data_IF_724611764201
#
_entry.id   IF_724611764201
#
_cell.length_a   1.000
_cell.length_b   1.000
_cell.length_c   1.000
_cell.angle_alpha   90.00
_cell.angle_beta   90.00
_cell.angle_gamma   90.00
#
_symmetry.space_group_name_H-M   'P 1'
#
loop_
_entity.id
_entity.type
_entity.pdbx_description
1 polymer ?
#
# COMPACT_ATOMS: atom_id res chain seq x y z
N UNK A 1 16.91 -12.19 -9.51
CA UNK A 1 17.49 -11.11 -8.59
C UNK A 1 17.74 -12.38 -6.85
N UNK A 2 18.56 -11.97 -6.24
CA UNK A 2 18.29 -12.52 -4.67
C UNK A 2 17.69 -11.59 -3.99
N UNK A 3 16.88 -12.20 -3.09
CA UNK A 3 15.93 -11.14 -2.64
C UNK A 3 16.51 -10.17 -0.95
N UNK A 4 16.25 -9.25 -0.69
CA UNK A 4 16.87 -8.89 0.76
C UNK A 4 15.91 -8.87 1.77
N UNK A 5 15.16 -8.32 1.68
CA UNK A 5 13.46 -7.96 2.16
C UNK A 5 11.99 -7.78 1.38
N UNK A 6 11.27 -8.50 2.24
CA UNK A 6 9.71 -8.52 1.81
C UNK A 6 8.97 -8.29 2.93
N UNK A 7 8.01 -6.99 2.61
CA UNK A 7 7.45 -6.60 3.46
C UNK A 7 6.38 -7.72 3.83
N UNK A 8 5.47 -7.57 4.44
CA UNK A 8 4.35 -8.27 4.66
C UNK A 8 2.86 -7.22 4.62
N UNK A 9 1.87 -8.04 3.86
CA UNK A 9 0.80 -7.00 3.44
C UNK A 9 -0.74 -8.12 3.67
N UNK A 10 -1.44 -7.23 4.01
CA UNK A 10 -3.00 -8.27 4.14
C UNK A 10 -3.36 -8.86 2.80
N UNK A 11 -2.83 -8.36 1.44
CA UNK A 11 -3.16 -8.69 0.17
C UNK A 11 -2.45 -9.87 0.34
N UNK A 12 -1.20 -10.61 0.84
CA UNK A 12 -1.03 -12.02 0.78
C UNK A 12 -1.44 -12.87 1.80
N UNK A 13 -1.97 -12.20 2.57
CA UNK A 13 -3.19 -13.01 3.83
C UNK A 13 -4.15 -13.18 2.83
N UNK A 14 -4.67 -12.43 2.34
CA UNK A 14 -6.01 -12.82 1.11
C UNK A 14 -5.70 -13.87 0.11
N UNK A 15 -4.12 -13.51 -0.22
CA UNK A 15 -3.76 -14.83 -1.56
C UNK A 15 -3.33 -16.00 -0.43
N UNK A 16 -2.79 -16.30 0.77
CA UNK A 16 -3.23 -17.38 1.58
C UNK A 16 -4.48 -18.06 2.23
N UNK A 17 -5.37 -17.15 1.86
CA UNK A 17 -6.45 -17.49 2.60
C UNK A 17 -7.88 -17.91 1.09
N UNK A 18 -6.90 -17.91 0.20
CA UNK A 18 -7.82 -18.26 -1.33
C UNK A 18 -8.82 -17.18 -1.75
N UNK A 19 -8.86 -15.99 -1.10
CA UNK A 19 -9.67 -14.49 -0.89
C UNK A 19 -9.71 -14.17 -2.12
N UNK A 20 -8.67 -14.44 -2.68
CA UNK A 20 -8.62 -13.67 -4.21
C UNK A 20 -8.00 -15.08 -5.22
N UNK A 21 -7.90 -14.63 -6.04
CA UNK A 21 -7.47 -15.50 -7.39
C UNK A 21 -6.03 -16.48 -7.44
N UNK A 22 -5.91 -16.93 -6.01
CA UNK A 22 -4.30 -17.48 -5.94
C UNK A 22 -4.69 -19.19 -5.92
N UNK A 23 -4.20 -19.21 -6.53
CA UNK A 23 -4.52 -21.02 -7.04
C UNK A 23 -3.10 -22.18 -6.16
N UNK A 24 -3.16 -22.52 -5.19
CA UNK A 24 -1.68 -23.25 -4.89
C UNK A 24 -1.40 -24.55 -6.04
N UNK A 25 -0.17 -24.69 -6.05
CA UNK A 25 1.13 -24.42 -5.54
C UNK A 25 1.26 -22.77 -5.90
N UNK A 26 1.69 -21.80 -4.63
CA UNK A 26 2.46 -20.45 -5.32
C UNK A 26 2.87 -20.21 -4.03
N UNK A 27 4.57 -19.05 -4.75
CA UNK A 27 4.85 -18.26 -3.91
C UNK A 27 4.50 -16.75 -3.47
N UNK A 28 3.79 -16.67 -2.14
CA UNK A 28 3.10 -15.28 -1.71
C UNK A 28 4.53 -14.34 -1.89
N UNK A 29 4.19 -12.79 -1.72
CA UNK A 29 4.61 -11.73 -1.61
C UNK A 29 4.31 -10.74 -2.87
N UNK A 30 4.27 -9.75 -2.97
CA UNK A 30 4.06 -8.88 -4.19
C UNK A 30 5.32 -7.86 -4.59
N UNK A 31 6.13 -7.37 -3.35
CA UNK A 31 6.98 -6.27 -3.53
C UNK A 31 7.89 -7.20 -2.73
N UNK A 32 9.41 -6.77 -3.46
CA UNK A 32 11.09 -6.48 -2.07
C UNK A 32 11.37 -6.18 -2.56
N UNK A 33 12.89 -5.94 -1.68
CA UNK A 33 14.11 -5.12 -2.33
C UNK A 33 15.58 -6.14 -2.45
N UNK A 34 16.04 -6.09 -3.41
CA UNK A 34 17.55 -7.24 -3.33
C UNK A 34 17.97 -6.18 -4.19
N UNK A 35 19.51 -7.92 -4.74
CA UNK A 35 20.21 -7.39 -5.53
C UNK A 35 19.79 -7.91 -6.99
N UNK A 36 20.27 -7.28 -7.89
CA UNK A 36 20.18 -8.12 -9.56
C UNK A 36 21.78 -9.75 -9.32
N UNK A 37 21.10 -10.52 -9.84
CA UNK A 37 21.82 -11.49 -9.93
C UNK A 37 22.43 -11.75 -11.83
N UNK A 38 21.21 -11.23 -12.35
CA UNK A 38 21.27 -11.26 -14.03
C UNK A 38 20.33 -10.92 -14.73
N UNK A 39 20.24 -10.17 -15.49
CA UNK A 39 19.43 -9.59 -16.59
C UNK A 39 18.95 -10.52 -17.83
N UNK A 40 17.75 -10.87 -18.56
CA UNK A 40 17.63 -10.94 -19.60
C UNK A 40 17.60 -10.09 -20.35
N UNK A 41 17.87 -10.72 -21.76
CA UNK A 41 18.68 -9.92 -22.64
C UNK A 41 18.35 -8.54 -23.56
N UNK A 42 16.93 -8.78 -23.10
CA UNK A 42 16.13 -7.49 -23.30
C UNK A 42 16.14 -6.45 -22.45
N UNK A 43 16.32 -6.03 -21.40
CA UNK A 43 16.61 -5.19 -19.96
C UNK A 43 18.12 -4.73 -20.40
N UNK A 44 17.50 -3.31 -20.32
CA UNK A 44 19.01 -2.51 -20.66
C UNK A 44 19.22 -1.72 -19.93
N UNK A 45 17.82 -1.14 -18.32
CA UNK A 45 18.23 0.05 -17.35
C UNK A 45 18.98 -1.00 -16.13
N UNK A 46 18.87 -2.12 -16.17
CA UNK A 46 19.19 -2.76 -15.14
C UNK A 46 20.91 -3.92 -15.39
N UNK A 47 22.04 -3.89 -14.61
CA UNK A 47 22.85 -5.20 -14.42
C UNK A 47 23.24 -5.50 -13.05
N UNK A 48 23.84 -6.47 -13.04
CA UNK A 48 24.13 -7.63 -12.16
C UNK A 48 25.07 -6.83 -11.16
N UNK A 49 24.44 -6.83 -9.56
CA UNK A 49 24.83 -5.83 -8.71
C UNK A 49 23.75 -4.75 -8.43
N UNK A 50 23.24 -4.57 -9.25
CA UNK A 50 22.19 -3.39 -9.13
C UNK A 50 21.34 -3.84 -7.41
N UNK A 51 21.31 -2.71 -6.89
CA UNK A 51 20.02 -2.91 -5.74
C UNK A 51 19.01 -2.59 -6.28
N UNK A 52 18.25 -2.99 -6.52
CA UNK A 52 16.57 -2.66 -6.67
C UNK A 52 15.59 -2.96 -5.94
N UNK A 53 14.49 -2.35 -5.89
CA UNK A 53 13.04 -2.15 -6.11
C UNK A 53 12.01 -3.12 -6.36
N UNK A 54 11.47 -3.84 -6.50
CA UNK A 54 10.43 -5.10 -6.89
C UNK A 54 9.19 -4.07 -6.56
N UNK A 55 8.80 -3.02 -7.46
CA UNK A 55 7.05 -2.93 -7.07
C UNK A 55 6.04 -3.27 -7.35
N UNK A 56 4.97 -3.69 -6.78
CA UNK A 56 3.42 -4.51 -6.96
C UNK A 56 2.91 -4.11 -7.28
N UNK A 57 3.32 -3.32 -8.86
CA UNK A 57 2.44 -3.34 -9.90
C UNK A 57 3.37 -2.75 -11.72
N UNK A 58 3.18 -3.93 -12.43
CA UNK A 58 4.13 -3.54 -13.44
C UNK A 58 3.66 -2.27 -14.10
N UNK A 59 4.03 -1.87 -15.03
CA UNK A 59 4.10 -0.66 -15.92
C UNK A 59 4.20 -1.01 -17.38
N UNK A 60 3.55 -1.76 -18.37
CA UNK A 60 4.36 -1.94 -19.48
C UNK A 60 4.27 -0.57 -20.50
N UNK A 61 3.84 0.27 -20.14
CA UNK A 61 3.65 1.76 -21.32
C UNK A 61 3.21 1.13 -22.40
N UNK A 62 2.54 -0.02 -22.52
CA UNK A 62 1.95 -0.19 -24.07
C UNK A 62 0.60 -0.24 -24.30
N UNK A 63 0.46 -1.36 -23.20
CA UNK A 63 -1.46 -1.19 -23.11
C UNK A 63 -2.24 -0.23 -22.76
N UNK A 64 -3.61 -0.18 -22.96
CA UNK A 64 -4.05 0.80 -23.08
C UNK A 64 -4.06 1.61 -21.95
N UNK A 65 -4.72 1.30 -20.91
CA UNK A 65 -4.02 1.90 -19.63
C UNK A 65 -3.27 2.66 -19.60
N UNK A 66 -2.09 1.83 -19.71
CA UNK A 66 -0.20 2.90 -20.04
C UNK A 66 -0.37 3.92 -20.46
N UNK A 67 -0.85 4.22 -21.58
CA UNK A 67 -1.15 5.03 -22.92
C UNK A 67 -2.10 6.39 -22.34
N UNK A 68 -3.07 5.90 -21.17
CA UNK A 68 -4.23 6.84 -20.83
C UNK A 68 -3.59 7.75 -19.44
N UNK A 69 -2.27 7.42 -19.37
CA UNK A 69 -1.68 7.82 -18.25
C UNK A 69 -2.44 6.82 -16.77
N UNK A 70 -3.25 6.01 -17.06
CA UNK A 70 -3.02 4.79 -16.11
C UNK A 70 -2.56 3.59 -16.02
N UNK A 71 -1.01 3.44 -15.28
CA UNK A 71 -0.41 2.51 -15.59
C UNK A 71 -0.66 1.80 -14.32
N UNK A 72 -1.85 2.36 -13.06
CA UNK A 72 -2.13 1.57 -11.82
C UNK A 72 -3.00 -0.08 -12.78
N UNK A 73 -3.45 0.60 -13.78
CA UNK A 73 -4.66 -0.64 -14.39
C UNK A 73 -3.99 -1.34 -15.43
N UNK A 74 -2.43 -1.53 -15.31
CA UNK A 74 -1.81 -2.39 -16.59
C UNK A 74 -2.31 -3.61 -16.59
N UNK A 75 -2.51 -4.16 -17.95
CA UNK A 75 -2.98 -5.18 -18.33
C UNK A 75 -2.23 -6.15 -18.21
N UNK A 76 -1.02 -6.00 -17.80
CA UNK A 76 0.40 -7.63 -17.50
C UNK A 76 -0.31 -7.86 -16.08
N UNK A 77 -1.03 -6.91 -15.22
CA UNK A 77 -1.37 -7.02 -13.91
C UNK A 77 -2.89 -7.48 -13.62
N UNK A 78 -3.73 -6.82 -14.35
CA UNK A 78 -4.80 -6.38 -14.24
C UNK A 78 -6.21 -6.75 -15.34
N UNK A 79 -5.27 -7.44 -16.30
CA UNK A 79 -5.72 -7.98 -17.42
C UNK A 79 -6.03 -9.69 -17.58
N UNK A 80 -5.74 -9.91 -16.18
CA UNK A 80 -6.08 -11.72 -16.09
C UNK A 80 -5.20 -12.78 -16.49
N UNK A 81 -3.98 -12.17 -17.02
CA UNK A 81 -3.11 -13.23 -17.31
C UNK A 81 -2.46 -14.21 -16.36
N UNK A 82 -2.54 -15.34 -16.74
CA UNK A 82 -1.82 -16.07 -15.49
C UNK A 82 -0.49 -16.29 -14.78
N UNK A 83 -0.26 -16.29 -13.52
CA UNK A 83 1.10 -15.16 -12.75
C UNK A 83 1.81 -16.44 -13.64
N UNK A 84 3.00 -15.84 -13.35
CA UNK A 84 4.40 -16.76 -13.99
C UNK A 84 4.60 -17.90 -13.41
N UNK A 85 5.11 -19.42 -14.11
CA UNK A 85 5.74 -20.32 -13.48
C UNK A 85 7.40 -19.82 -13.15
N UNK A 86 7.11 -20.05 -11.65
CA UNK A 86 8.98 -19.93 -11.31
C UNK A 86 9.25 -20.91 -10.80
N UNK A 87 8.91 -22.42 -10.89
CA UNK A 87 9.57 -23.61 -9.91
C UNK A 87 8.43 -25.02 -10.68
N UNK A 88 9.33 -25.71 -10.08
CA UNK A 88 8.70 -27.55 -10.53
C UNK A 88 8.27 -27.77 -9.10
N UNK A 89 7.55 -28.65 -8.57
CA UNK A 89 7.46 -29.35 -7.27
C UNK A 89 7.55 -30.55 -7.77
N UNK A 90 8.25 -31.46 -7.23
CA UNK A 90 8.92 -33.05 -7.52
C UNK A 90 8.13 -34.00 -8.09
N UNK A 91 6.56 -33.78 -8.30
CA UNK A 91 5.23 -34.01 -8.17
C UNK A 91 4.60 -33.64 -9.92
N UNK A 92 5.99 -32.93 -9.66
CA UNK A 92 5.32 -32.31 -11.75
C UNK A 92 4.42 -31.16 -11.75
N UNK A 93 3.92 -30.68 -10.41
CA UNK A 93 3.07 -29.35 -10.10
C UNK A 93 3.88 -27.87 -10.22
N UNK A 94 3.24 -27.16 -11.27
CA UNK A 94 3.65 -25.69 -11.38
C UNK A 94 3.91 -25.13 -10.44
N UNK A 95 4.69 -24.17 -9.46
CA UNK A 95 4.72 -23.27 -8.61
C UNK A 95 4.51 -21.76 -9.46
N UNK A 96 4.21 -21.00 -9.49
CA UNK A 96 3.65 -19.65 -9.67
C UNK A 96 4.18 -18.56 -8.63
N UNK A 97 4.41 -17.36 -9.06
CA UNK A 97 4.64 -16.35 -8.32
C UNK A 97 3.28 -15.25 -8.27
N UNK A 98 2.98 -15.31 -7.34
CA UNK A 98 1.91 -14.57 -6.99
C UNK A 98 2.11 -12.70 -7.35
N UNK A 99 1.29 -12.01 -7.97
CA UNK A 99 1.35 -10.50 -8.01
C UNK A 99 2.71 -10.36 -9.30
N UNK A 100 2.71 -11.51 -10.18
CA UNK A 100 3.87 -11.70 -10.59
C UNK A 100 5.35 -11.18 -10.48
N UNK A 101 5.26 -11.77 -8.92
CA UNK A 101 6.41 -11.10 -8.04
C UNK A 101 6.63 -12.50 -7.42
N UNK A 102 6.33 -13.23 -6.29
CA UNK A 102 6.39 -14.02 -5.75
C UNK A 102 7.73 -13.66 -4.44
N UNK A 103 7.79 -12.96 -3.97
CA UNK A 103 8.60 -12.07 -3.41
C UNK A 103 9.02 -12.84 -1.85
N UNK A 104 8.16 -13.76 -1.19
CA UNK A 104 8.84 -14.69 0.09
C UNK A 104 9.47 -15.96 -0.80
N UNK A 105 10.66 -15.71 -1.12
CA UNK A 105 11.14 -16.56 -1.55
C UNK A 105 13.05 -15.94 -1.35
N UNK A 106 13.95 -16.41 -1.76
CA UNK A 106 15.66 -16.52 -1.62
C UNK A 106 15.65 -15.67 -3.25
N UNK A 107 15.63 -16.14 -3.96
CA UNK A 107 15.71 -15.21 -5.88
C UNK A 107 14.21 -15.89 -5.72
N UNK A 108 13.92 -14.42 -6.81
CA UNK A 108 13.02 -14.10 -7.89
C UNK A 108 13.41 -13.76 -9.13
N UNK A 109 12.44 -14.21 -10.07
CA UNK A 109 12.43 -14.30 -11.42
C UNK A 109 11.02 -12.76 -11.68
N UNK A 110 11.36 -11.91 -11.91
CA UNK A 110 10.58 -10.61 -12.17
C UNK A 110 10.66 -9.90 -13.60
N UNK A 111 9.81 -9.17 -13.81
CA UNK A 111 9.91 -7.94 -14.99
C UNK A 111 10.37 -6.94 -14.61
N UNK A 112 11.52 -6.74 -15.80
CA UNK A 112 12.10 -5.56 -15.44
C UNK A 112 11.38 -4.51 -15.34
N UNK A 113 10.20 -4.08 -15.85
CA UNK A 113 9.11 -3.25 -16.11
C UNK A 113 8.68 -2.75 -14.54
N UNK A 114 8.83 -3.33 -13.61
CA UNK A 114 8.28 -3.25 -12.48
C UNK A 114 9.38 -3.43 -11.14
N UNK A 115 10.97 -3.09 -11.93
CA UNK A 115 12.14 -3.24 -11.24
C UNK A 115 12.84 -1.77 -11.20
N UNK A 116 12.87 -1.40 -10.10
CA UNK A 116 13.39 0.15 -10.47
C UNK A 116 15.13 -0.03 -9.04
N UNK A 117 16.05 0.80 -10.09
CA UNK A 117 16.84 1.15 -9.22
C UNK A 117 17.00 1.93 -8.01
N UNK A 118 17.79 1.60 -6.63
CA UNK A 118 17.49 1.72 -5.50
C UNK A 118 18.98 2.45 -5.30
N UNK A 119 19.56 4.09 -4.52
CA UNK A 119 20.08 4.33 -4.12
C UNK A 119 21.24 3.60 -3.64
N UNK A 120 22.67 3.49 -3.72
CA UNK A 120 23.07 2.28 -2.71
C UNK A 120 23.26 2.77 -1.19
N UNK A 121 22.94 3.83 -0.72
CA UNK A 121 23.45 4.31 0.75
C UNK A 121 21.55 4.57 0.96
N UNK A 122 20.46 4.04 0.49
CA UNK A 122 19.39 3.71 1.43
C UNK A 122 18.57 2.03 2.04
N UNK A 123 19.00 2.19 2.87
CA UNK A 123 18.74 1.06 3.64
C UNK A 123 17.37 0.30 3.07
N UNK A 124 17.96 -1.24 2.92
CA UNK A 124 16.85 -2.33 2.19
C UNK A 124 15.03 -2.36 3.22
N UNK A 125 15.71 -2.19 4.35
CA UNK A 125 14.35 -2.51 5.75
C UNK A 125 13.53 -1.08 5.22
N UNK A 126 14.29 -0.08 4.55
CA UNK A 126 13.48 1.67 4.56
C UNK A 126 13.02 1.40 3.17
N UNK A 127 13.91 0.75 2.03
CA UNK A 127 13.04 0.62 0.76
C UNK A 127 12.36 -0.42 0.09
N UNK A 128 12.02 -1.76 0.63
CA UNK A 128 11.13 -2.29 0.97
C UNK A 128 9.70 -2.00 1.08
N UNK A 129 9.25 -0.92 1.70
CA UNK A 129 8.23 -0.22 2.39
C UNK A 129 7.97 0.59 1.17
N UNK A 130 8.29 0.86 0.21
CA UNK A 130 8.11 1.64 -1.41
C UNK A 130 7.26 1.38 -1.96
N UNK A 131 7.36 -0.37 -2.35
CA UNK A 131 6.83 -0.80 -3.43
C UNK A 131 5.36 -0.73 -2.93
N UNK A 132 4.75 -1.23 -2.12
CA UNK A 132 3.11 -0.96 -1.55
C UNK A 132 2.92 0.16 -0.59
N UNK A 133 3.31 -0.17 0.83
CA UNK A 133 3.14 0.78 1.86
C UNK A 133 3.21 2.27 1.51
N UNK A 134 4.22 2.66 0.96
CA UNK A 134 4.71 4.14 1.44
C UNK A 134 3.82 4.81 -0.15
N UNK A 135 4.37 3.80 -1.32
CA UNK A 135 3.68 4.32 -2.81
C UNK A 135 1.97 4.31 -2.59
N UNK A 136 0.94 3.39 -2.05
CA UNK A 136 -0.11 3.36 -2.27
C UNK A 136 -0.81 4.90 -1.06
N UNK A 137 -0.26 5.02 0.39
CA UNK A 137 -0.51 6.09 0.99
C UNK A 137 -0.31 7.19 0.20
N UNK A 138 1.29 7.81 0.11
CA UNK A 138 1.30 8.95 -0.52
C UNK A 138 0.74 9.21 -1.86
N UNK A 139 0.51 7.75 -2.58
CA UNK A 139 -0.09 8.41 -3.87
C UNK A 139 -1.66 8.74 -3.90
N UNK A 140 -2.32 8.06 -2.46
CA UNK A 140 -3.32 8.86 -2.19
C UNK A 140 -3.75 9.77 -1.47
N UNK A 141 -2.63 10.55 -1.41
CA UNK A 141 -2.65 11.70 -0.73
C UNK A 141 -2.38 12.85 -1.81
N UNK A 142 -0.87 12.66 -2.68
CA UNK A 142 -0.47 13.33 -3.80
C UNK A 142 -1.50 13.12 -5.55
N UNK A 143 -1.78 11.84 -5.78
CA UNK A 143 -1.84 11.78 -7.23
C UNK A 143 -3.33 11.21 -7.32
N UNK A 144 -4.01 11.22 -5.76
CA UNK A 144 -5.55 11.03 -5.86
C UNK A 144 -6.40 12.14 -5.34
N UNK A 145 -6.03 12.52 -4.35
CA UNK A 145 -6.57 13.61 -3.30
C UNK A 145 -6.50 14.81 -3.37
N UNK A 146 -4.85 14.85 -4.37
CA UNK A 146 -4.34 16.05 -4.65
C UNK A 146 -4.44 17.08 -2.97
N UNK A 147 -4.00 16.38 -2.04
CA UNK A 147 -4.46 17.15 -0.68
C UNK A 147 -3.23 18.40 -0.84
N UNK A 148 -4.23 19.58 -0.32
CA UNK A 148 -3.52 21.03 -1.18
C UNK A 148 -3.57 21.68 0.82
N UNK A 149 -2.54 22.64 0.99
CA UNK A 149 -2.26 22.94 2.49
C UNK A 149 -2.97 23.55 3.15
N UNK A 150 -3.46 23.44 4.26
CA UNK A 150 -4.39 23.73 5.19
C UNK A 150 -5.94 22.98 5.08
N UNK A 151 -6.18 21.89 4.07
CA UNK A 151 -6.97 21.03 4.47
C UNK A 151 -6.81 19.82 5.19
N UNK A 152 -8.28 19.94 6.06
CA UNK A 152 -8.51 18.59 6.94
C UNK A 152 -8.77 17.27 6.10
N UNK A 153 -7.93 16.24 6.61
CA UNK A 153 -7.38 14.70 6.43
C UNK A 153 -7.90 14.22 7.19
N UNK A 154 -9.09 12.93 7.25
CA UNK A 154 -9.32 12.05 7.94
C UNK A 154 -8.65 11.21 7.83
N UNK A 155 -8.00 10.27 8.31
CA UNK A 155 -7.44 8.71 7.72
C UNK A 155 -8.35 7.81 8.49
N UNK A 156 -8.83 6.99 8.04
CA UNK A 156 -9.27 5.80 8.59
C UNK A 156 -8.75 4.29 8.60
N UNK A 157 -8.26 3.82 9.92
CA UNK A 157 -7.46 2.69 9.78
C UNK A 157 -6.01 3.09 9.61
N UNK A 158 -5.75 2.81 11.15
CA UNK A 158 -3.95 3.69 11.09
C UNK A 158 -3.15 2.28 11.22
N UNK A 159 -3.04 1.34 10.22
CA UNK A 159 -2.44 0.15 10.05
C UNK A 159 -1.15 0.86 9.19
N UNK A 160 -0.16 -0.19 8.50
CA UNK A 160 0.80 0.61 7.41
C UNK A 160 0.75 1.23 6.79
N UNK A 161 -0.51 1.35 6.07
CA UNK A 161 -1.16 2.30 4.78
C UNK A 161 -1.19 3.35 5.71
N UNK A 162 -2.46 3.44 6.34
CA UNK A 162 -2.90 4.61 7.23
C UNK A 162 -1.85 5.21 7.68
N UNK A 163 -0.41 5.14 8.48
CA UNK A 163 0.49 5.58 9.37
C UNK A 163 1.09 6.38 7.99
N UNK A 164 1.24 5.85 7.02
CA UNK A 164 2.17 6.29 5.24
C UNK A 164 1.58 7.58 5.19
N UNK A 165 0.00 7.23 5.32
CA UNK A 165 -1.12 8.64 4.72
C UNK A 165 -0.99 9.30 5.72
N UNK A 166 -1.23 9.65 7.24
CA UNK A 166 -0.49 10.24 8.08
C UNK A 166 0.60 11.53 7.79
N UNK A 167 1.67 10.83 7.93
CA UNK A 167 3.03 11.32 7.42
C UNK A 167 2.87 12.15 5.97
N UNK A 168 2.05 11.59 5.06
CA UNK A 168 1.87 12.09 3.51
C UNK A 168 1.56 13.53 3.60
N UNK A 169 -0.05 13.56 4.66
CA UNK A 169 -0.92 14.33 4.85
C UNK A 169 0.02 15.46 5.34
N UNK A 170 0.53 15.24 6.35
CA UNK A 170 1.40 16.18 6.85
C UNK A 170 2.32 16.85 6.05
N UNK A 171 3.37 15.94 5.16
CA UNK A 171 4.00 16.46 4.05
C UNK A 171 3.39 17.38 3.20
N UNK A 172 1.59 17.16 2.25
CA UNK A 172 1.15 18.03 1.82
C UNK A 172 0.99 19.48 2.67
N UNK A 173 0.98 19.36 4.23
CA UNK A 173 0.92 20.31 4.82
C UNK A 173 -0.37 20.62 5.03
N UNK A 174 -1.22 20.12 4.90
CA UNK A 174 -2.34 19.06 5.65
C UNK A 174 -2.48 20.67 7.00
N UNK A 175 -3.72 21.07 7.33
CA UNK A 175 -3.96 21.58 8.05
C UNK A 175 -4.71 21.26 9.86
N UNK A 176 -5.06 20.40 9.39
CA UNK A 176 -5.66 19.38 10.50
C UNK A 176 -5.76 17.71 10.00
N UNK A 177 -4.59 17.22 10.98
CA UNK A 177 -5.02 15.52 10.11
C UNK A 177 -5.35 14.52 11.30
N UNK A 178 -6.66 13.56 10.91
CA UNK A 178 -7.67 13.31 11.97
C UNK A 178 -7.18 12.36 12.05
N UNK A 179 -6.63 10.83 12.58
CA UNK A 179 -6.57 9.38 13.00
C UNK A 179 -7.54 8.96 13.57
N UNK A 180 -8.50 8.12 12.82
CA UNK A 180 -9.57 7.39 13.09
C UNK A 180 -9.14 5.70 13.30
N UNK A 181 -8.92 5.57 14.36
CA UNK A 181 -8.56 3.60 14.78
C UNK A 181 -9.57 3.07 16.12
N UNK A 182 -9.13 1.97 16.36
CA UNK A 182 -9.66 1.69 17.22
C UNK A 182 -8.71 1.28 18.22
N UNK A 183 -7.27 0.67 17.52
CA UNK A 183 -6.05 0.25 18.26
C UNK A 183 -5.51 1.37 18.62
N UNK A 184 -5.42 1.87 20.42
CA UNK A 184 -4.59 2.88 21.39
C UNK A 184 -3.00 2.74 20.88
N UNK A 185 -2.32 1.58 20.67
CA UNK A 185 -1.29 1.89 20.39
C UNK A 185 -0.79 2.12 18.82
N UNK A 186 -1.58 2.40 17.71
CA UNK A 186 -1.74 2.89 16.33
C UNK A 186 -2.23 4.15 16.69
N UNK A 187 -2.94 4.68 17.68
CA UNK A 187 -3.78 6.24 17.67
C UNK A 187 -1.91 6.85 17.99
N UNK A 188 -1.33 6.63 19.35
CA UNK A 188 -0.47 7.09 19.85
C UNK A 188 0.66 7.02 18.73
N UNK A 189 1.14 6.27 18.08
CA UNK A 189 1.61 6.29 16.73
C UNK A 189 1.59 7.13 15.61
N UNK A 190 0.70 7.27 15.12
CA UNK A 190 -0.05 8.27 14.19
C UNK A 190 0.13 9.28 15.09
N UNK A 191 -0.10 9.95 15.78
CA UNK A 191 0.23 10.94 16.78
C UNK A 191 1.72 11.65 16.63
N UNK A 192 2.73 10.03 16.96
CA UNK A 192 3.78 10.91 16.63
C UNK A 192 4.49 10.90 15.47
N UNK A 193 3.92 10.65 14.67
CA UNK A 193 3.91 10.62 12.98
C UNK A 193 3.21 11.75 12.43
N UNK A 194 2.20 12.61 13.25
CA UNK A 194 1.94 13.93 12.70
C UNK A 194 0.34 14.33 12.81
N UNK A 195 -0.61 12.89 13.14
CA UNK A 195 -1.74 13.36 13.43
C UNK A 195 -2.41 14.56 14.29
N UNK A 196 -2.87 14.95 13.89
CA UNK A 196 -3.81 16.38 15.32
C UNK A 196 -4.34 15.97 16.30
N UNK A 197 -5.44 14.89 15.31
CA UNK A 197 -6.57 14.73 16.55
C UNK A 197 -6.16 13.22 16.04
N UNK A 198 -6.98 12.63 17.57
CA UNK A 198 -7.70 11.40 17.10
C UNK A 198 -8.54 10.34 17.62
N UNK A 199 -9.76 9.61 17.13
CA UNK A 199 -11.22 9.49 17.43
C UNK A 199 -10.62 8.09 17.39
N UNK A 200 -11.19 7.60 18.80
CA UNK A 200 -11.43 5.77 18.87
C UNK A 200 -13.43 5.77 18.63
N UNK A 201 -12.94 5.04 17.47
CA UNK A 201 -14.33 4.35 16.95
C UNK A 201 -15.42 3.79 18.04
N UNK A 202 -14.80 3.81 19.80
CA UNK A 202 -15.37 2.46 20.75
C UNK A 202 -16.23 3.96 21.77
N UNK A 203 -15.25 5.20 21.17
CA UNK A 203 -16.08 5.85 22.44
C UNK A 203 -17.30 6.77 21.83
N UNK A 204 -17.33 6.15 20.74
CA UNK A 204 -18.83 7.05 19.81
C UNK A 204 -18.84 6.76 18.47
N UNK A 205 -19.90 7.35 17.26
CA UNK A 205 -19.61 7.47 16.24
C UNK A 205 -18.69 8.30 15.80
N UNK A 206 -17.83 7.61 15.11
CA UNK A 206 -16.77 8.56 14.76
C UNK A 206 -16.83 9.15 13.55
N UNK A 207 -18.18 9.28 12.87
CA UNK A 207 -18.49 10.23 12.06
C UNK A 207 -18.69 11.92 12.58
N UNK A 208 -19.97 11.42 13.56
CA UNK A 208 -19.83 12.54 14.33
C UNK A 208 -18.54 13.00 15.08
N UNK A 209 -17.66 12.47 15.75
CA UNK A 209 -16.62 13.20 16.28
C UNK A 209 -15.81 13.66 15.45
N UNK A 210 -15.60 13.07 13.90
CA UNK A 210 -15.16 14.13 12.47
C UNK A 210 -15.55 14.99 12.38
N UNK A 211 -16.54 14.90 12.32
CA UNK A 211 -17.60 16.44 11.93
C UNK A 211 -17.66 17.41 13.06
N UNK A 212 -17.73 16.85 14.56
CA UNK A 212 -17.37 18.16 15.44
C UNK A 212 -15.86 18.77 15.55
N UNK A 213 -15.20 17.80 14.87
CA UNK A 213 -13.57 18.19 14.62
C UNK A 213 -13.49 19.01 13.58
N UNK A 214 -14.28 19.23 12.81
CA UNK A 214 -14.40 19.76 11.41
C UNK A 214 -15.52 20.84 11.11
N UNK A 215 -16.08 21.72 12.50
CA UNK A 215 -16.61 22.56 12.70
C UNK A 215 -18.54 22.38 12.32
N UNK A 216 -18.60 20.90 12.16
CA UNK A 216 -19.73 20.39 11.53
C UNK A 216 -19.95 19.79 9.99
N UNK A 217 -18.93 20.71 9.74
CA UNK A 217 -18.66 20.14 8.10
C UNK A 217 -18.20 19.03 7.37
N UNK A 218 -17.76 18.68 8.14
CA UNK A 218 -17.09 16.83 7.87
C UNK A 218 -15.62 17.44 6.96
N UNK A 219 -14.56 16.28 6.94
CA UNK A 219 -12.93 16.32 6.55
C UNK A 219 -13.29 16.74 4.82
N UNK A 220 -12.13 17.88 4.44
CA UNK A 220 -11.69 18.48 2.81
C UNK A 220 -11.59 16.64 2.23
N UNK A 221 -10.79 16.02 2.88
CA UNK A 221 -10.40 14.51 2.31
C UNK A 221 -10.61 13.59 3.29
N UNK A 222 -11.09 12.55 3.32
CA UNK A 222 -10.97 11.29 3.73
C UNK A 222 -10.43 10.06 3.02
N UNK A 223 -9.59 9.13 3.40
CA UNK A 223 -8.14 8.13 3.43
C UNK A 223 -8.97 7.02 4.02
N UNK A 224 -9.54 6.21 3.10
CA UNK A 224 -10.04 5.02 4.06
C UNK A 224 -9.08 3.99 3.75
N UNK A 225 -8.14 3.42 4.56
CA UNK A 225 -7.31 2.51 4.54
C UNK A 225 -7.44 0.86 5.91
N UNK A 226 -8.87 0.76 6.45
CA UNK A 226 -9.05 -0.21 7.12
C UNK A 226 -9.63 -1.69 6.42
N UNK A 227 -10.56 -1.13 5.44
CA UNK A 227 -11.27 -1.83 4.80
C UNK A 227 -12.25 -2.56 5.08
N UNK A 228 -13.04 -2.62 6.48
CA UNK A 228 -14.25 -3.35 6.06
C UNK A 228 -15.14 -2.36 5.66
N UNK A 229 -16.79 -2.88 5.64
CA UNK A 229 -17.62 -1.59 4.72
C UNK A 229 -17.99 -1.05 5.52
N UNK A 230 -18.22 -0.81 6.72
CA UNK A 230 -18.36 0.05 7.81
C UNK A 230 -17.70 0.92 7.32
N UNK A 231 -16.52 0.86 7.78
CA UNK A 231 -15.60 1.97 8.01
C UNK A 231 -15.41 2.62 6.16
N UNK A 232 -16.02 1.96 5.35
CA UNK A 232 -16.01 2.02 3.73
C UNK A 232 -16.84 3.62 3.76
N UNK A 233 -18.44 3.04 4.28
CA UNK A 233 -19.42 3.51 4.43
C UNK A 233 -18.53 4.64 5.44
N UNK A 234 -18.63 4.64 6.43
CA UNK A 234 -18.32 5.94 7.57
C UNK A 234 -17.14 6.74 6.91
N UNK A 235 -15.95 6.54 6.01
CA UNK A 235 -15.29 7.36 5.35
C UNK A 235 -16.22 8.01 4.27
N UNK A 236 -17.09 7.98 3.36
CA UNK A 236 -17.87 8.68 2.77
C UNK A 236 -18.85 10.10 3.73
N UNK A 237 -19.09 9.56 5.11
CA UNK A 237 -19.62 10.16 6.05
C UNK A 237 -19.52 11.14 6.37
N UNK A 238 -18.00 10.61 6.47
CA UNK A 238 -17.38 11.79 7.44
C UNK A 238 -16.73 13.06 6.94
N UNK A 239 -16.88 12.56 5.42
CA UNK A 239 -16.44 13.66 3.96
C UNK A 239 -17.72 14.59 4.07
N UNK A 240 -16.68 16.23 3.77
CA UNK A 240 -17.81 16.98 3.64
C UNK A 240 -18.14 17.39 2.15
N UNK A 241 -19.32 18.08 1.99
CA UNK A 241 -20.12 18.19 0.73
C UNK A 241 -18.83 18.57 -0.33
N UNK A 242 -18.52 18.62 -1.32
CA UNK A 242 -17.57 18.74 -2.43
C UNK A 242 -16.44 18.35 -1.46
N UNK A 243 -16.15 17.31 -1.18
CA UNK A 243 -15.33 16.73 -0.45
C UNK A 243 -14.60 15.22 -1.50
N UNK A 244 -13.50 15.43 -0.98
CA UNK A 244 -12.98 13.83 -1.93
C UNK A 244 -12.50 12.48 -0.80
N UNK A 245 -12.98 11.39 -1.02
CA UNK A 245 -12.80 10.29 -0.91
C UNK A 245 -11.68 9.41 -1.18
N UNK A 246 -11.06 8.80 -0.76
CA UNK A 246 -9.92 7.69 -1.30
C UNK A 246 -10.27 6.59 -0.27
N UNK A 247 -10.61 5.44 -1.41
CA UNK A 247 -11.19 4.02 -0.99
C UNK A 247 -9.74 2.90 -1.07
N UNK A 248 -9.10 2.59 -0.13
CA UNK A 248 -8.13 1.99 -0.48
C UNK A 248 -7.80 0.58 0.52
N UNK A 249 -8.75 0.32 1.58
CA UNK A 249 -9.24 -0.73 2.25
C UNK A 249 -9.21 -1.86 1.14
N UNK A 250 -8.96 -2.95 1.02
CA UNK A 250 -9.83 -4.22 0.72
C UNK A 250 -10.54 -5.16 1.20
N UNK A 251 -11.25 -5.71 1.19
CA UNK A 251 -12.12 -6.70 1.65
C UNK A 251 -12.53 -7.70 0.22
N UNK A 252 -13.30 -8.96 1.18
CA UNK A 252 -13.22 -9.35 -0.05
C UNK A 252 -13.89 -9.31 -1.32
N UNK A 253 -13.51 -10.23 -2.47
CA UNK A 253 -14.35 -9.46 -3.81
C UNK A 253 -15.65 -9.49 -3.95
N UNK A 254 -16.13 -9.41 -3.55
CA UNK A 254 -17.67 -9.83 -3.55
C UNK A 254 -18.45 -9.02 -2.27
N UNK A 255 -18.00 -7.80 -1.17
CA UNK A 255 -17.96 -6.80 -0.25
C UNK A 255 -18.59 -6.16 -0.91
N UNK A 256 -19.48 -5.29 -0.49
CA UNK A 256 -20.94 -4.36 -1.19
C UNK A 256 -20.21 -3.11 0.22
N UNK A 257 -20.68 -2.06 -0.62
CA UNK A 257 -20.65 -0.97 0.11
C UNK A 257 -21.80 0.00 -0.11
N UNK A 258 -23.03 -0.03 0.92
CA UNK A 258 -24.23 0.91 0.99
C UNK A 258 -24.30 1.92 0.88
N UNK A 259 -24.63 2.65 -0.01
CA UNK A 259 -24.14 4.27 0.39
C UNK A 259 -25.89 4.88 -0.23
N UNK A 260 -26.23 6.00 0.67
CA UNK A 260 -27.51 6.73 0.08
C UNK A 260 -27.35 7.62 -1.08
N UNK A 261 -28.10 6.96 -1.73
CA UNK A 261 -28.21 7.70 -3.45
C UNK A 261 -28.47 9.43 -3.07
N UNK A 262 -29.57 9.91 -2.77
CA UNK A 262 -29.34 11.17 -2.75
C UNK A 262 -28.25 11.91 -1.72
N UNK A 263 -27.34 11.29 -1.28
CA UNK A 263 -25.85 11.63 -0.54
C UNK A 263 -24.65 11.77 -1.99
N UNK A 264 -25.02 10.63 -2.61
CA UNK A 264 -24.09 10.78 -3.82
C UNK A 264 -24.69 11.95 -4.80
N UNK A 265 -25.36 12.28 -5.45
CA UNK A 265 -26.06 12.83 -6.02
C UNK A 265 -26.30 13.90 -5.89
N UNK A 266 -26.63 14.82 -4.51
CA UNK A 266 -26.72 16.11 -4.39
C UNK A 266 -25.92 16.89 -3.21
N UNK A 267 -24.49 16.02 -2.96
CA UNK A 267 -23.25 16.40 -2.13
C UNK A 267 -21.91 16.80 -3.00
N UNK A 268 -22.20 16.40 -4.27
CA UNK A 268 -20.86 16.84 -4.74
C UNK A 268 -19.68 16.30 -4.57
N UNK A 269 -19.96 14.78 -3.84
CA UNK A 269 -18.69 14.10 -3.23
C UNK A 269 -18.30 13.34 -4.28
N UNK A 270 -16.60 13.06 -4.10
CA UNK A 270 -15.56 12.46 -5.10
C UNK A 270 -15.26 11.26 -4.51
N UNK A 271 -15.34 10.15 -5.17
CA UNK A 271 -15.08 8.83 -4.21
C UNK A 271 -14.29 8.16 -5.62
N UNK A 272 -13.06 7.76 -4.94
CA UNK A 272 -11.79 7.51 -6.16
C UNK A 272 -11.39 6.27 -5.30
N UNK A 273 -11.40 5.20 -6.12
CA UNK A 273 -10.84 3.55 -5.40
C UNK A 273 -9.62 4.53 -6.05
N UNK A 274 -8.22 3.53 -4.99
CA UNK A 274 -7.16 3.16 -5.25
C UNK A 274 -6.69 2.06 -5.54
N UNK A 275 -5.69 2.21 -6.81
CA UNK A 275 -5.23 0.93 -6.63
C UNK A 275 -3.45 1.47 -6.36
N UNK A 276 -2.66 0.53 -5.82
CA UNK A 276 -1.36 1.20 -5.54
C UNK A 276 -0.87 2.59 -5.89
N UNK A 277 -1.62 3.44 -5.23
CA UNK A 277 -1.81 5.08 -4.96
C UNK A 277 -1.37 5.80 -6.83
N UNK A 278 -1.96 5.23 -7.61
CA UNK A 278 -2.12 5.46 -8.93
C UNK A 278 -0.66 6.15 -9.41
N UNK A 279 0.35 4.81 -8.59
CA UNK A 279 1.85 5.30 -9.04
C UNK A 279 2.50 5.78 -10.47
N UNK A 280 3.23 6.80 -10.95
CA UNK A 280 4.22 6.52 -11.75
C UNK A 280 5.36 6.38 -11.78
N UNK A 281 5.90 5.11 -11.70
CA UNK A 281 7.52 4.50 -10.91
C UNK A 281 8.79 5.60 -10.90
N UNK A 282 8.66 6.15 -12.44
CA UNK A 282 9.93 6.94 -12.72
C UNK A 282 9.90 8.59 -12.29
N UNK A 283 8.26 8.79 -11.83
CA UNK A 283 8.28 10.48 -11.34
C UNK A 283 8.42 10.29 -9.84
N UNK A 284 7.42 9.29 -9.42
CA UNK A 284 7.05 9.24 -7.83
C UNK A 284 8.24 8.42 -6.88
N UNK A 285 8.84 7.21 -7.24
CA UNK A 285 9.90 7.01 -6.36
C UNK A 285 10.73 8.02 -6.28
N UNK A 286 11.67 8.06 -6.87
CA UNK A 286 12.90 9.63 -7.33
C UNK A 286 12.43 10.21 -5.98
N UNK A 287 11.08 10.63 -5.87
CA UNK A 287 10.72 11.97 -5.23
C UNK A 287 10.65 11.68 -3.82
N UNK A 288 10.00 10.07 -3.60
CA UNK A 288 9.45 9.54 -2.06
C UNK A 288 10.97 8.79 -1.67
N UNK A 289 12.15 8.53 -2.46
CA UNK A 289 13.65 8.65 -1.88
C UNK A 289 13.95 9.19 -1.54
N UNK A 290 13.66 10.35 -1.96
CA UNK A 290 14.37 12.20 -1.71
C UNK A 290 13.67 12.08 -0.18
N UNK A 291 12.53 12.01 -0.12
CA UNK A 291 12.17 12.20 0.94
C UNK A 291 12.37 11.34 2.14
N UNK A 292 12.82 10.03 1.95
CA UNK A 292 13.35 9.26 2.94
C UNK A 292 14.83 9.62 3.13
N UNK A 293 15.05 10.08 2.28
CA UNK A 293 16.80 10.35 2.60
C UNK A 293 17.19 11.61 3.18
N UNK A 294 16.16 12.25 3.17
CA UNK A 294 16.13 13.66 3.95
C UNK A 294 15.43 13.75 5.43
N UNK A 295 14.95 12.44 5.63
CA UNK A 295 14.14 12.39 6.87
C UNK A 295 12.72 13.06 6.79
N UNK A 296 12.06 13.45 5.50
CA UNK A 296 10.58 14.13 5.34
C UNK A 296 10.01 13.40 5.66
N UNK A 297 10.77 11.91 5.32
CA UNK A 297 9.26 10.54 5.76
C UNK A 297 10.57 9.85 6.66
N UNK A 298 9.98 9.21 7.68
CA UNK A 298 10.77 8.58 8.75
C UNK A 298 10.02 7.12 9.05
N UNK A 299 10.83 5.87 8.17
CA UNK A 299 10.15 4.56 8.30
C UNK A 299 10.48 4.11 9.79
N UNK A 300 10.75 4.73 10.64
CA UNK A 300 11.25 4.57 12.46
C UNK A 300 9.87 4.04 12.82
N UNK A 301 9.76 2.68 13.39
CA UNK A 301 8.42 2.24 13.83
C UNK A 301 7.26 1.54 12.95
N UNK A 302 7.89 1.55 11.78
CA UNK A 302 7.07 0.78 10.62
C UNK A 302 7.36 -1.00 10.85
N UNK A 303 8.57 -1.26 10.78
CA UNK A 303 9.13 -2.46 10.17
C UNK A 303 9.09 -3.36 12.28
N UNK A 304 8.42 -3.84 12.61
CA UNK A 304 8.18 -3.98 14.27
C UNK A 304 8.74 -5.26 14.61
N UNK A 305 8.63 -6.11 13.27
CA UNK A 305 9.37 -7.34 13.41
C UNK A 305 9.98 -7.69 12.10
N UNK A 306 11.17 -8.84 12.67
CA UNK A 306 11.67 -9.81 11.16
C UNK A 306 11.62 -10.63 11.42
N UNK A 307 11.15 -11.47 9.95
CA UNK A 307 11.10 -13.07 9.97
C UNK A 307 11.61 -13.66 9.31
N UNK A 308 12.38 -15.29 9.30
CA UNK A 308 12.87 -15.67 8.24
C UNK A 308 11.43 -16.46 7.67
N UNK A 309 12.59 -17.03 6.55
CA UNK A 309 11.18 -17.76 5.34
C UNK A 309 10.29 -18.56 5.77
N UNK A 310 10.59 -19.04 7.17
CA UNK A 310 10.22 -20.15 8.17
C UNK A 310 9.52 -20.29 9.14
N UNK A 311 9.51 -19.04 9.10
CA UNK A 311 8.18 -18.29 9.90
C UNK A 311 7.32 -17.62 9.26
N UNK A 312 7.13 -18.17 8.03
CA UNK A 312 5.75 -17.27 7.24
C UNK A 312 4.37 -17.42 7.52
N UNK A 313 4.53 -19.15 8.21
CA UNK A 313 2.89 -18.85 8.98
C UNK A 313 2.51 -18.09 10.02
N UNK A 314 3.78 -18.28 10.89
CA UNK A 314 3.77 -17.68 12.06
C UNK A 314 3.47 -15.43 11.70
N UNK A 315 4.06 -14.95 10.86
CA UNK A 315 4.48 -13.77 10.47
C UNK A 315 2.69 -13.27 9.27
N UNK A 316 2.43 -14.27 8.88
CA UNK A 316 1.14 -13.90 8.76
C UNK A 316 -0.13 -14.11 9.54
N UNK A 317 -0.19 -14.92 10.20
CA UNK A 317 -1.13 -14.95 11.59
C UNK A 317 -1.14 -13.38 12.85
N UNK A 318 0.68 -13.23 12.73
CA UNK A 318 0.68 -12.39 13.67
C UNK A 318 0.36 -10.74 12.86
N UNK A 319 0.38 -10.39 12.17
CA UNK A 319 0.36 -9.11 11.36
C UNK A 319 -1.57 -9.30 11.04
N UNK A 320 -1.60 -10.26 11.19
CA UNK A 320 -3.63 -10.14 10.79
C UNK A 320 -4.03 -10.35 12.41
N UNK A 321 -3.42 -10.38 13.36
CA UNK A 321 -3.89 -10.29 14.92
C UNK A 321 -3.67 -8.67 14.98
N UNK A 322 -2.81 -8.13 14.13
CA UNK A 322 -2.37 -6.30 14.37
C UNK A 322 -1.57 -6.63 15.72
N UNK A 323 -0.72 -7.62 16.00
CA UNK A 323 0.38 -7.34 16.60
C UNK A 323 1.75 -7.06 16.42
N UNK A 324 1.83 -6.23 14.62
CA UNK A 324 2.87 -5.96 13.85
C UNK A 324 2.08 -4.83 13.01
N UNK A 325 2.86 -4.09 13.19
CA UNK A 325 2.72 -2.59 11.71
C UNK A 325 3.09 -3.23 10.49
N UNK A 326 4.17 -3.58 10.67
CA UNK A 326 4.55 -4.05 9.67
C UNK A 326 5.60 -5.61 9.75
N UNK A 327 5.66 -6.56 9.50
CA UNK A 327 6.70 -7.48 9.62
C UNK A 327 7.73 -7.74 8.21
N UNK A 328 8.19 -7.71 8.56
CA UNK A 328 9.27 -8.09 7.21
C UNK A 328 10.53 -9.73 6.97
N UNK A 329 9.92 -10.07 6.00
CA UNK A 329 11.08 -11.34 5.89
C UNK A 329 12.53 -10.97 5.69
N UNK A 330 13.63 -10.90 6.21
CA UNK A 330 14.59 -10.98 6.15
C UNK A 330 15.36 -11.73 5.21
N UNK A 331 15.84 -11.81 3.99
CA UNK A 331 16.23 -13.08 3.20
C UNK A 331 17.91 -12.89 2.55
N UNK A 332 18.46 -13.68 2.92
CA UNK A 332 19.73 -13.65 2.42
C UNK A 332 20.41 -12.61 3.51
N UNK A 333 20.72 -12.60 5.01
CA UNK A 333 21.79 -11.79 5.40
C UNK A 333 23.17 -12.51 5.44
#
# INVERSE_FOLDING_TARGET
MRTAAAPFCSTDWMGWKAMRRTVPPVVLGHTAVGTVEAVGGDVRHLAPGDRVLVAGTPQCGECFYCRIGRPDQCDLLMGGAPNPVVADLPDGREVRAAGLVGAYSERMLVLGVQTHRLPDDLPFDAACLLGCGISSALGAVENIAYVQPGQSVAIVGLGHIGLWAVQGARLAGAGEIIGVDGHPGRRALAESMGATRLVAPTAGDPVDAVRALTEGRGADVVIEAAGPEVAQRQAVLMSRRAGTVVLMGVQHATSEVILPQGLLTTTGREIHGCQNGRVTPDVDFPRWIGYLRDGRLDPSGFVTRRYDLDEADQALRRSMALEDVTGVFAIGG
#
